data_IF_462158596487
#
_entry.id   IF_462158596487
#
_cell.length_a   1.000
_cell.length_b   1.000
_cell.length_c   1.000
_cell.angle_alpha   90.00
_cell.angle_beta   90.00
_cell.angle_gamma   90.00
#
_symmetry.space_group_name_H-M   'P 1'
#
loop_
_entity.id
_entity.type
_entity.pdbx_description
1 polymer ?
#
# COMPACT_ATOMS: atom_id res chain seq x y z
N UNK A 1 -10.47 -1.23 -26.69
CA UNK A 1 -9.50 -1.79 -25.40
C UNK A 1 -10.04 -1.46 -24.14
N UNK A 2 -11.15 -2.48 -23.41
CA UNK A 2 -11.09 -2.08 -22.19
C UNK A 2 -10.22 -2.15 -21.19
N UNK A 3 -9.45 -1.04 -20.75
CA UNK A 3 -8.21 -1.34 -19.41
C UNK A 3 -8.72 -1.74 -18.12
N UNK A 4 -8.14 -2.48 -17.64
CA UNK A 4 -8.10 -3.57 -16.84
C UNK A 4 -7.85 -2.62 -15.01
N UNK A 5 -7.89 -2.86 -13.90
CA UNK A 5 -8.12 -2.26 -12.82
C UNK A 5 -5.91 -2.11 -12.76
N UNK A 6 -5.75 -1.16 -12.51
CA UNK A 6 -4.02 -1.06 -12.02
C UNK A 6 -4.26 -1.73 -10.55
N UNK A 7 -4.71 -0.63 -9.36
CA UNK A 7 -4.65 -0.97 -8.20
C UNK A 7 -5.82 -0.71 -7.66
N UNK A 8 -6.34 -0.61 -6.19
CA UNK A 8 -7.08 0.11 -5.14
C UNK A 8 -5.84 0.63 -3.82
N UNK A 9 -5.99 1.80 -4.03
CA UNK A 9 -5.37 2.77 -2.73
C UNK A 9 -6.67 2.39 -1.11
N UNK A 10 -5.70 1.85 -0.49
CA UNK A 10 -6.23 1.87 0.78
C UNK A 10 -5.77 2.63 1.73
N UNK A 11 -5.99 4.05 2.00
CA UNK A 11 -5.26 4.75 3.03
C UNK A 11 -5.22 3.99 4.60
N UNK A 12 -4.49 4.08 5.26
CA UNK A 12 -4.35 3.77 6.91
C UNK A 12 -3.81 4.17 7.65
N UNK A 13 -4.16 4.53 8.82
CA UNK A 13 -3.14 5.43 9.95
C UNK A 13 -1.63 3.94 10.16
N UNK A 14 -1.94 3.03 9.94
CA UNK A 14 -1.20 2.11 10.68
C UNK A 14 -0.79 0.82 9.57
N UNK A 15 0.13 1.05 8.86
CA UNK A 15 1.11 0.35 7.74
C UNK A 15 1.08 -0.86 8.19
N UNK A 16 1.63 -0.75 9.26
CA UNK A 16 2.58 -2.64 9.85
C UNK A 16 1.41 -3.09 10.28
N UNK A 17 -0.23 -2.60 11.24
CA UNK A 17 -1.33 -3.74 11.59
C UNK A 17 -2.07 -4.05 10.48
N UNK A 18 -2.04 -3.15 9.46
CA UNK A 18 -2.64 -3.48 7.85
C UNK A 18 -1.91 -4.36 7.48
N UNK A 19 -0.59 -4.13 7.06
CA UNK A 19 -0.13 -5.11 6.71
C UNK A 19 0.19 -6.68 7.12
N UNK A 20 0.28 -6.88 8.37
CA UNK A 20 0.06 -7.83 9.01
C UNK A 20 -1.61 -8.51 9.30
N UNK A 21 -2.73 -7.60 9.01
CA UNK A 21 -4.22 -8.17 9.18
C UNK A 21 -4.04 -9.25 7.58
N UNK A 22 -3.50 -8.77 6.25
CA UNK A 22 -3.61 -8.66 5.44
C UNK A 22 -2.83 -10.21 5.50
N UNK A 23 -1.84 -10.27 5.83
CA UNK A 23 -0.94 -11.59 6.29
C UNK A 23 -1.56 -13.00 6.76
N UNK A 24 -2.20 -12.27 7.48
CA UNK A 24 -2.85 -13.41 8.53
C UNK A 24 -4.27 -14.00 7.94
N UNK A 25 -4.80 -13.15 6.92
CA UNK A 25 -6.05 -13.75 6.21
C UNK A 25 -5.58 -14.15 4.84
N UNK A 26 -4.00 -14.75 4.52
CA UNK A 26 -3.33 -15.58 3.73
C UNK A 26 -3.12 -14.62 2.48
N UNK A 27 -2.92 -13.43 2.03
CA UNK A 27 -2.46 -12.83 1.34
C UNK A 27 -0.91 -12.91 1.49
N UNK A 28 -0.29 -12.88 0.27
CA UNK A 28 0.71 -12.07 0.28
C UNK A 28 1.02 -11.00 -0.27
N UNK A 29 1.61 -10.02 0.81
CA UNK A 29 2.39 -8.81 1.14
C UNK A 29 3.55 -8.48 0.88
N UNK A 30 4.16 -7.69 0.42
CA UNK A 30 5.18 -7.35 -0.48
C UNK A 30 5.85 -6.31 0.81
N UNK A 31 7.30 -5.85 0.61
CA UNK A 31 8.16 -5.19 1.80
C UNK A 31 7.32 -3.87 1.75
N UNK A 32 7.80 -2.99 2.92
CA UNK A 32 7.70 -1.42 2.98
C UNK A 32 8.16 -1.05 2.18
N UNK A 33 7.59 -0.26 1.08
CA UNK A 33 8.38 0.87 0.44
C UNK A 33 8.10 2.26 0.94
N UNK A 34 9.21 3.26 0.73
CA UNK A 34 9.36 4.26 1.21
C UNK A 34 9.35 5.45 0.39
N UNK A 35 8.87 6.02 -0.28
CA UNK A 35 8.50 7.16 -1.14
C UNK A 35 9.47 8.51 -0.54
N UNK A 36 9.82 9.15 -1.18
CA UNK A 36 10.85 10.62 -1.14
C UNK A 36 10.00 11.50 -0.25
N UNK A 37 8.88 11.89 -1.19
CA UNK A 37 7.87 12.36 -0.69
C UNK A 37 7.10 11.99 0.64
N UNK A 38 6.93 11.33 1.30
CA UNK A 38 6.77 10.76 2.85
C UNK A 38 5.88 9.78 3.16
N UNK A 39 5.21 9.25 1.84
CA UNK A 39 4.26 8.00 2.17
C UNK A 39 4.94 6.90 1.60
N UNK A 40 4.19 6.12 3.16
CA UNK A 40 4.98 4.55 3.07
C UNK A 40 3.97 3.26 2.50
N UNK A 41 4.16 2.20 1.55
CA UNK A 41 3.27 1.31 1.41
C UNK A 41 3.92 -0.21 1.70
N UNK A 42 2.69 -1.01 1.29
CA UNK A 42 2.94 -2.41 1.07
C UNK A 42 1.79 -2.93 0.14
N UNK A 43 2.65 -3.47 -0.57
CA UNK A 43 1.37 -4.22 -2.03
C UNK A 43 1.08 -5.56 -1.46
N UNK A 44 -0.47 -5.64 -1.35
CA UNK A 44 -1.01 -7.09 -1.30
C UNK A 44 -1.14 -7.41 -3.03
N UNK A 45 -0.84 -8.06 -3.37
CA UNK A 45 -0.89 -9.06 -4.58
C UNK A 45 -1.95 -9.95 -5.28
N UNK A 46 -2.38 -9.45 -6.25
CA UNK A 46 -3.47 -10.36 -7.28
C UNK A 46 -3.28 -10.46 -8.69
N UNK A 47 -3.61 -11.92 -9.01
CA UNK A 47 -3.62 -11.75 -10.73
C UNK A 47 -4.17 -10.70 -11.05
N UNK A 48 -2.94 -9.47 -12.28
CA UNK A 48 -3.21 -8.62 -13.03
C UNK A 48 -4.11 -7.09 -12.07
N UNK A 49 -3.70 -7.14 -10.71
CA UNK A 49 -4.29 -5.83 -10.31
C UNK A 49 -3.40 -6.30 -8.47
N UNK A 50 -3.54 -4.91 -7.53
CA UNK A 50 -2.74 -5.10 -6.75
C UNK A 50 -3.21 -4.05 -5.59
N UNK A 51 -3.66 -4.39 -4.15
CA UNK A 51 -3.69 -3.36 -3.02
C UNK A 51 -2.59 -2.58 -2.77
N UNK A 52 -2.60 -1.24 -2.78
CA UNK A 52 -1.63 -0.37 -1.92
C UNK A 52 -1.82 -0.11 -0.80
N UNK A 53 -1.75 -0.56 -0.28
CA UNK A 53 -1.87 -0.10 1.65
C UNK A 53 -0.71 1.20 1.40
N UNK A 54 -1.50 2.13 2.05
CA UNK A 54 -0.53 3.15 2.08
C UNK A 54 -1.08 4.66 3.68
N UNK A 55 0.06 4.97 3.59
CA UNK A 55 0.01 5.40 4.89
C UNK A 55 1.09 6.83 4.87
N UNK A 56 0.87 7.82 5.45
CA UNK A 56 1.38 8.83 5.60
C UNK A 56 2.64 8.99 6.79
N UNK A 57 3.58 8.32 6.30
CA UNK A 57 4.45 8.02 7.51
C UNK A 57 5.80 9.66 8.13
N UNK A 58 5.49 10.47 6.97
CA UNK A 58 6.86 11.44 7.05
C UNK A 58 5.95 12.63 6.31
N UNK A 59 4.95 13.17 7.21
CA UNK A 59 4.34 14.36 6.82
C UNK A 59 4.81 15.53 6.72
N UNK A 60 6.03 15.64 7.29
CA UNK A 60 7.16 17.06 7.00
C UNK A 60 7.88 16.72 5.79
N UNK A 61 7.21 15.76 5.09
CA UNK A 61 8.15 15.67 3.67
C UNK A 61 7.18 15.71 2.49
N UNK A 62 6.08 15.94 2.55
CA UNK A 62 4.81 16.33 1.73
C UNK A 62 5.09 17.55 1.01
N UNK A 63 5.25 17.76 -0.40
CA UNK A 63 5.60 19.36 -0.65
C UNK A 63 4.19 19.92 -0.50
N UNK A 64 4.42 21.37 -0.11
CA UNK A 64 3.22 22.34 -0.47
C UNK A 64 2.15 22.02 -1.16
#
# INVERSE_FOLDING_TARGET
>A
MTRGLDHIAHAVRDLDKAADFYRRIGFTVGTRNRHPWGTHNCIVQFPGFFIEILTLAEPDKLGD
#
